data_IF_900827535800
#
_entry.id   IF_900827535800
#
_cell.length_a   1.000
_cell.length_b   1.000
_cell.length_c   1.000
_cell.angle_alpha   90.00
_cell.angle_beta   90.00
_cell.angle_gamma   90.00
#
_symmetry.space_group_name_H-M   'P 1'
#
loop_
_entity.id
_entity.type
_entity.pdbx_description
1 polymer ?
#
# COMPACT_ATOMS: atom_id res chain seq x y z
N UNK A 1 3.27 20.04 -10.58
CA UNK A 1 3.69 18.79 -10.47
C UNK A 1 4.60 18.13 -11.68
N UNK A 2 5.08 17.10 -11.62
CA UNK A 2 5.49 16.23 -12.39
C UNK A 2 4.04 15.59 -13.21
N UNK A 3 4.12 15.74 -14.67
CA UNK A 3 3.31 15.31 -15.14
C UNK A 3 3.44 14.24 -15.60
N UNK A 4 2.49 13.21 -15.52
CA UNK A 4 2.60 11.17 -15.16
C UNK A 4 1.87 11.14 -16.33
N UNK A 5 2.04 9.92 -16.97
CA UNK A 5 1.73 9.38 -18.37
C UNK A 5 0.94 8.06 -17.93
N UNK A 6 0.70 7.59 -16.75
CA UNK A 6 0.55 6.40 -16.39
C UNK A 6 -0.72 6.38 -15.38
N UNK A 7 -0.14 7.57 -14.09
CA UNK A 7 -1.14 7.72 -13.18
C UNK A 7 -1.71 9.00 -12.91
N UNK A 8 -2.41 9.32 -11.90
CA UNK A 8 -2.74 10.79 -11.69
C UNK A 8 -2.23 10.79 -10.13
N UNK A 9 -1.46 11.89 -10.08
CA UNK A 9 -1.55 12.22 -8.47
C UNK A 9 -2.19 13.30 -7.83
N UNK A 10 -2.95 13.29 -6.82
CA UNK A 10 -3.75 14.65 -6.08
C UNK A 10 -3.13 14.89 -4.85
N UNK A 11 -2.23 15.62 -4.27
CA UNK A 11 -1.55 16.05 -3.33
C UNK A 11 -1.75 17.07 -1.97
N UNK A 12 -3.19 17.61 -2.21
CA UNK A 12 -3.32 18.73 -2.17
C UNK A 12 -4.49 18.10 -0.88
N UNK A 13 -3.97 18.91 0.65
CA UNK A 13 -5.01 18.46 1.86
C UNK A 13 -3.77 17.17 2.22
N UNK A 14 -4.67 16.98 3.88
CA UNK A 14 -4.03 15.76 4.53
C UNK A 14 -3.91 14.20 3.74
N UNK A 15 -4.89 13.88 2.79
CA UNK A 15 -4.80 12.61 2.15
C UNK A 15 -4.40 13.04 0.62
N UNK A 16 -3.76 12.21 0.19
CA UNK A 16 -2.68 12.10 -1.00
C UNK A 16 -3.68 11.06 -1.88
N UNK A 17 -3.75 11.21 -3.04
CA UNK A 17 -4.12 10.02 -3.71
C UNK A 17 -3.06 10.14 -5.24
N UNK A 18 -3.05 8.95 -5.67
CA UNK A 18 -2.62 8.17 -6.61
C UNK A 18 -3.52 7.19 -7.45
N UNK A 19 -3.66 7.34 -8.14
CA UNK A 19 -4.79 6.67 -9.55
C UNK A 19 -3.59 6.12 -10.27
N UNK A 20 -3.46 4.97 -10.60
CA UNK A 20 -3.66 4.37 -12.02
C UNK A 20 -4.43 4.48 -13.27
N UNK A 21 -3.82 5.37 -14.08
CA UNK A 21 -4.63 5.85 -15.24
C UNK A 21 -4.18 5.48 -16.70
N UNK A 22 -4.32 3.96 -16.36
CA UNK A 22 -4.75 3.30 -17.94
C UNK A 22 -5.96 2.70 -18.32
N UNK A 23 -6.81 3.03 -18.10
CA UNK A 23 -8.09 2.20 -17.48
C UNK A 23 -8.20 1.54 -19.11
N UNK A 24 -8.39 2.06 -20.46
CA UNK A 24 -8.26 1.23 -21.71
C UNK A 24 -7.48 -0.07 -21.64
N UNK A 25 -6.22 -0.06 -21.04
CA UNK A 25 -5.10 -1.61 -20.90
C UNK A 25 -5.76 -2.22 -19.31
N UNK A 26 -6.80 -1.61 -18.88
CA UNK A 26 -6.82 -2.22 -17.17
C UNK A 26 -5.73 -2.25 -16.48
N UNK A 27 -4.69 -1.18 -16.37
CA UNK A 27 -4.02 -0.81 -15.46
C UNK A 27 -2.52 -1.33 -15.21
N UNK A 28 -2.10 -1.45 -16.59
CA UNK A 28 -1.07 -2.93 -16.33
C UNK A 28 -0.04 -1.83 -15.60
N UNK A 29 0.92 -2.85 -15.04
CA UNK A 29 1.95 -2.33 -14.30
C UNK A 29 3.35 -2.32 -14.75
N UNK A 30 4.38 -1.68 -15.45
CA UNK A 30 5.19 -1.85 -16.60
C UNK A 30 6.46 -1.03 -15.37
N UNK A 31 7.71 -1.24 -16.20
CA UNK A 31 8.51 -0.29 -15.78
C UNK A 31 8.41 1.36 -15.66
N UNK A 32 7.90 1.98 -16.82
CA UNK A 32 7.14 3.22 -16.58
C UNK A 32 6.33 3.57 -15.28
N UNK A 33 5.07 3.08 -15.22
CA UNK A 33 4.08 2.78 -13.99
C UNK A 33 5.40 2.73 -12.64
N UNK A 34 6.18 2.11 -12.58
CA UNK A 34 6.62 2.05 -11.43
C UNK A 34 8.12 3.20 -10.93
N UNK A 35 8.16 3.21 -11.93
CA UNK A 35 9.24 5.06 -12.09
C UNK A 35 8.17 6.14 -11.48
N UNK A 36 6.98 6.19 -12.46
CA UNK A 36 6.35 6.98 -11.69
C UNK A 36 5.65 6.87 -10.66
N UNK A 37 5.48 5.57 -10.21
CA UNK A 37 4.94 5.63 -8.45
C UNK A 37 5.79 5.78 -7.73
N UNK A 38 7.32 5.60 -7.81
CA UNK A 38 8.25 5.88 -7.15
C UNK A 38 8.47 6.96 -6.85
N UNK A 39 8.61 7.91 -7.78
CA UNK A 39 8.34 9.22 -8.45
C UNK A 39 7.22 10.18 -7.39
N UNK A 40 6.44 9.51 -7.19
CA UNK A 40 4.79 10.20 -7.04
C UNK A 40 5.14 9.92 -5.37
N UNK A 41 5.07 8.79 -4.57
CA UNK A 41 5.64 8.58 -3.70
C UNK A 41 6.42 9.37 -2.77
N UNK A 42 7.85 9.42 -3.59
CA UNK A 42 9.02 10.93 -2.82
C UNK A 42 8.34 11.60 -2.93
N UNK A 43 7.21 12.46 -3.75
CA UNK A 43 6.73 13.42 -4.12
C UNK A 43 6.36 13.75 -2.77
N UNK A 44 5.05 12.71 -2.61
CA UNK A 44 3.93 12.74 -1.47
C UNK A 44 4.84 12.56 -0.17
N UNK A 45 5.47 12.19 -0.04
CA UNK A 45 7.05 11.40 1.27
C UNK A 45 7.35 13.14 1.70
N UNK A 46 7.65 13.90 0.73
CA UNK A 46 8.36 15.18 0.97
C UNK A 46 7.32 16.41 1.10
N UNK A 47 6.03 16.08 0.82
CA UNK A 47 5.10 17.42 1.44
C UNK A 47 4.48 16.66 2.91
N UNK A 48 5.00 17.80 3.56
CA UNK A 48 4.39 17.44 5.31
C UNK A 48 2.55 17.91 5.21
N UNK A 49 1.97 18.05 4.67
CA UNK A 49 0.44 18.51 4.58
C UNK A 49 -0.06 16.84 4.40
N UNK A 50 0.82 16.43 3.53
CA UNK A 50 0.15 14.66 3.32
C UNK A 50 0.17 13.86 4.38
N UNK A 51 -0.52 12.75 4.89
CA UNK A 51 -0.48 12.61 6.72
C UNK A 51 -1.29 11.24 5.80
N UNK A 52 -1.84 10.58 5.32
CA UNK A 52 -2.33 9.25 4.44
C UNK A 52 -1.83 9.14 3.12
N UNK A 53 -2.19 7.95 2.58
CA UNK A 53 -2.19 8.13 0.85
C UNK A 53 -3.29 7.07 0.64
N UNK A 54 -4.12 7.13 -0.03
CA UNK A 54 -4.74 6.13 -1.23
C UNK A 54 -4.09 5.72 -2.35
N UNK A 55 -4.03 4.57 -2.80
CA UNK A 55 -3.84 3.81 -4.22
C UNK A 55 -4.95 3.35 -4.65
N UNK A 56 -5.46 3.37 -5.82
CA UNK A 56 -6.79 3.23 -6.42
C UNK A 56 -6.60 3.16 -7.77
N UNK A 57 -7.69 2.67 -9.03
CA UNK A 57 -7.34 2.05 -10.42
C UNK A 57 -8.44 3.05 -10.64
N UNK A 58 -8.07 4.15 -12.21
CA UNK A 58 -9.32 4.27 -13.09
C UNK A 58 -9.93 3.19 -13.43
N UNK A 59 -11.54 3.89 -13.56
CA UNK A 59 -12.30 2.98 -14.28
C UNK A 59 -12.71 1.75 -13.39
N UNK A 60 -12.80 0.26 -14.04
CA UNK A 60 -13.41 -0.64 -13.30
C UNK A 60 -12.33 -1.88 -12.71
N UNK A 61 -11.24 -1.32 -12.92
CA UNK A 61 -10.32 -2.60 -12.89
C UNK A 61 -8.76 -1.80 -11.59
N UNK A 62 -8.28 -1.90 -10.28
CA UNK A 62 -7.92 -1.48 -10.05
C UNK A 62 -6.47 -2.14 -10.35
N UNK A 63 -5.65 -2.90 -11.07
CA UNK A 63 -4.95 -3.85 -12.06
C UNK A 63 -5.10 -4.83 -12.37
N UNK A 64 -4.91 -5.71 -13.59
CA UNK A 64 -4.67 -6.73 -14.02
C UNK A 64 -3.23 -7.44 -14.12
N UNK A 65 -2.09 -6.44 -13.56
CA UNK A 65 -0.83 -7.11 -13.27
C UNK A 65 -0.22 -6.56 -14.51
N UNK A 66 0.92 -7.21 -14.73
CA UNK A 66 2.40 -6.72 -15.41
C UNK A 66 1.84 -6.49 -16.85
N UNK A 67 2.59 -5.22 -17.07
CA UNK A 67 2.89 -4.95 -18.43
C UNK A 67 3.54 -6.03 -19.47
N UNK A 68 2.40 -7.02 -19.92
CA UNK A 68 3.32 -7.76 -20.76
C UNK A 68 4.25 -7.46 -22.35
N UNK A 69 3.50 -6.52 -22.57
CA UNK A 69 3.65 -5.83 -24.06
C UNK A 69 5.02 -5.47 -23.45
N UNK A 70 5.11 -4.51 -22.57
CA UNK A 70 6.78 -3.88 -22.13
C UNK A 70 7.62 -5.24 -21.96
N UNK A 71 7.14 -6.19 -21.19
CA UNK A 71 8.20 -7.39 -20.87
C UNK A 71 9.21 -7.88 -21.64
N UNK A 72 8.45 -8.06 -23.28
CA UNK A 72 9.18 -8.41 -24.64
C UNK A 72 9.86 -7.20 -25.39
N UNK A 73 9.91 -6.38 -24.83
CA UNK A 73 10.63 -5.26 -25.75
C UNK A 73 11.98 -4.65 -24.67
N UNK A 74 13.29 -4.62 -25.43
CA UNK A 74 14.38 -4.42 -25.20
C UNK A 74 13.85 -3.02 -24.20
N UNK A 75 14.49 -2.08 -23.13
CA UNK A 75 14.92 -1.04 -22.83
C UNK A 75 16.00 -0.91 -21.93
N UNK A 76 16.47 0.36 -22.90
CA UNK A 76 17.74 1.01 -22.25
C UNK A 76 17.72 1.94 -21.09
N UNK A 77 18.71 1.79 -20.41
CA UNK A 77 18.93 2.80 -19.29
C UNK A 77 18.46 1.69 -17.68
N UNK A 78 18.60 2.99 -16.21
CA UNK A 78 17.73 2.05 -15.35
C UNK A 78 16.60 2.02 -15.35
N UNK A 79 15.75 0.62 -14.57
CA UNK A 79 14.37 0.59 -14.83
C UNK A 79 13.98 0.36 -13.83
N UNK A 80 13.08 1.58 -12.69
CA UNK A 80 12.70 1.53 -11.74
C UNK A 80 11.61 -0.08 -11.98
N UNK A 81 11.84 -0.46 -10.52
CA UNK A 81 11.28 -2.42 -10.69
C UNK A 81 10.23 -2.47 -9.28
N UNK A 82 9.52 -3.51 -8.98
CA UNK A 82 8.61 -3.67 -8.39
C UNK A 82 9.67 -3.88 -7.09
N UNK A 83 10.84 -4.17 -7.13
CA UNK A 83 11.36 -4.28 -5.59
C UNK A 83 11.46 -2.90 -5.55
N UNK A 84 12.29 -1.81 -6.47
CA UNK A 84 12.20 -0.50 -5.96
C UNK A 84 11.33 0.18 -5.56
N UNK A 85 10.03 -0.14 -6.30
CA UNK A 85 8.67 0.58 -5.43
C UNK A 85 7.96 -0.27 -4.65
N UNK A 86 8.10 -1.34 -3.53
CA UNK A 86 7.39 -2.08 -2.81
C UNK A 86 8.46 -1.61 -1.62
N UNK A 87 9.81 -1.57 -1.86
CA UNK A 87 10.69 -0.59 -0.67
C UNK A 87 10.51 0.75 -0.51
N UNK A 88 10.15 1.60 -1.72
CA UNK A 88 9.31 3.00 -1.63
C UNK A 88 8.11 3.20 -0.39
N UNK A 89 7.29 2.20 -0.99
CA UNK A 89 6.13 2.14 -0.32
C UNK A 89 6.67 1.84 1.14
N UNK A 90 7.27 0.97 1.74
CA UNK A 90 7.49 0.12 3.30
C UNK A 90 8.66 1.70 3.68
N UNK A 91 9.13 2.26 2.89
CA UNK A 91 10.00 3.65 3.44
C UNK A 91 9.01 4.83 3.45
N UNK A 92 8.25 4.97 3.40
CA UNK A 92 7.40 5.74 2.94
C UNK A 92 7.21 7.13 4.59
N UNK A 93 6.73 6.01 5.28
CA UNK A 93 6.49 6.53 6.83
C UNK A 93 5.13 7.24 6.74
N UNK A 94 3.95 7.54 5.86
CA UNK A 94 2.85 7.08 5.67
C UNK A 94 1.88 6.25 5.49
N UNK A 95 0.68 6.35 6.08
CA UNK A 95 -0.33 5.08 5.58
C UNK A 95 -0.13 5.40 4.58
N UNK A 96 0.14 3.77 3.74
CA UNK A 96 -0.84 3.58 2.21
C UNK A 96 -2.38 3.30 2.64
N UNK A 97 -3.51 3.57 1.76
CA UNK A 97 -4.67 2.70 1.65
C UNK A 97 -4.45 1.94 0.46
N UNK A 98 -5.14 0.80 -0.11
CA UNK A 98 -5.92 0.60 -0.99
C UNK A 98 -7.02 0.73 -1.07
N UNK A 99 -7.73 1.50 -2.64
CA UNK A 99 -8.99 1.69 -2.49
C UNK A 99 -9.06 0.74 -3.27
N UNK A 100 -9.58 -0.69 -3.52
CA UNK A 100 -9.81 -1.41 -4.52
C UNK A 100 -11.04 -1.51 -5.02
N UNK A 101 -11.05 -0.95 -6.10
CA UNK A 101 -12.44 -0.45 -7.34
C UNK A 101 -13.28 -1.69 -8.42
N UNK A 102 -12.44 -2.85 -7.90
CA UNK A 102 -12.50 -4.09 -8.75
C UNK A 102 -11.34 -4.84 -8.76
N UNK A 103 -11.03 -5.65 -9.99
CA UNK A 103 -10.23 -6.89 -9.96
C UNK A 103 -8.93 -6.43 -9.69
N UNK A 104 -7.97 -6.99 -8.38
CA UNK A 104 -6.69 -6.97 -8.53
C UNK A 104 -6.45 -8.22 -8.78
N UNK A 105 -5.15 -8.34 -10.15
CA UNK A 105 -4.36 -9.59 -10.30
C UNK A 105 -2.83 -9.39 -10.52
N UNK A 106 -2.53 -10.42 -9.96
CA UNK A 106 -0.86 -10.37 -11.02
C UNK A 106 -0.01 -9.64 -10.01
N UNK A 107 0.92 -9.15 -10.75
CA UNK A 107 1.60 -7.65 -10.29
C UNK A 107 0.41 -6.80 -9.78
N UNK A 108 -0.60 -6.37 -9.95
CA UNK A 108 -1.14 -5.41 -9.50
C UNK A 108 -2.04 -5.96 -7.84
N UNK A 109 -2.17 -7.21 -8.01
CA UNK A 109 -2.41 -7.90 -6.43
C UNK A 109 -1.23 -7.75 -5.84
N UNK A 110 0.04 -7.70 -6.02
CA UNK A 110 1.17 -7.31 -5.47
C UNK A 110 1.47 -5.85 -5.01
N UNK A 111 0.83 -4.60 -5.65
CA UNK A 111 0.68 -3.75 -5.94
C UNK A 111 -0.09 -3.22 -4.74
N UNK A 112 -1.43 -3.91 -4.47
CA UNK A 112 -2.46 -3.78 -3.37
C UNK A 112 -1.69 -4.47 -2.34
N UNK A 113 -1.28 -5.72 -2.17
CA UNK A 113 -0.87 -6.05 -1.17
C UNK A 113 0.50 -5.89 -0.18
N UNK A 114 1.18 -4.91 -0.83
CA UNK A 114 2.15 -4.27 -0.29
C UNK A 114 2.01 -2.47 0.31
N UNK A 115 0.42 -2.04 0.18
CA UNK A 115 0.25 -1.22 0.83
C UNK A 115 -0.25 -1.57 2.75
N UNK A 116 0.07 -0.77 3.39
CA UNK A 116 -0.40 -0.93 4.80
C UNK A 116 -2.17 -1.63 5.38
N UNK A 117 -3.01 -1.13 4.26
CA UNK A 117 -4.16 -1.36 4.34
C UNK A 117 -5.05 -1.60 3.38
N UNK A 118 -6.31 -2.41 2.89
CA UNK A 118 -6.76 -2.77 1.82
C UNK A 118 -8.63 -2.21 2.32
N UNK A 119 -9.04 -1.17 1.53
CA UNK A 119 -10.51 -1.67 1.60
C UNK A 119 -10.83 -1.52 0.00
N UNK A 120 -11.29 -3.06 -0.58
CA UNK A 120 -12.50 -3.63 -1.83
C UNK A 120 -13.91 -3.34 -1.87
N UNK A 121 -14.34 -3.21 -2.86
CA UNK A 121 -15.53 -3.46 -3.61
C UNK A 121 -15.96 -4.77 -3.44
N UNK A 122 -17.13 -5.01 -2.61
CA UNK A 122 -17.61 -6.35 -2.81
C UNK A 122 -17.73 -7.36 -4.23
N UNK A 123 -17.55 -6.43 -5.17
CA UNK A 123 -17.45 -7.45 -6.37
C UNK A 123 -15.95 -7.03 -6.86
N UNK A 124 -14.78 -7.02 -5.92
CA UNK A 124 -13.59 -6.70 -6.62
C UNK A 124 -12.95 -8.60 -6.59
N UNK A 125 -11.99 -8.96 -7.28
CA UNK A 125 -11.55 -10.25 -7.18
C UNK A 125 -10.25 -10.10 -7.31
N UNK A 126 -9.44 -10.94 -6.53
CA UNK A 126 -8.08 -11.00 -6.27
C UNK A 126 -7.57 -12.27 -6.86
N UNK A 127 -5.85 -12.49 -7.29
CA UNK A 127 -5.84 -13.88 -8.21
C UNK A 127 -4.11 -13.29 -8.34
N UNK A 128 -3.15 -14.52 -8.21
CA UNK A 128 -2.25 -14.10 -9.05
C UNK A 128 -2.07 -15.16 -10.28
N UNK A 129 -2.43 -14.65 -11.44
CA UNK A 129 -3.06 -15.23 -12.43
C UNK A 129 -1.57 -15.65 -13.64
N UNK A 130 -0.50 -15.28 -13.27
CA UNK A 130 1.33 -15.63 -13.29
C UNK A 130 1.26 -16.90 -14.24
N UNK A 131 0.59 -18.18 -13.37
CA UNK A 131 0.98 -19.53 -13.62
C UNK A 131 0.07 -19.84 -15.09
N UNK A 132 -1.25 -19.32 -15.41
CA UNK A 132 -1.57 -19.29 -16.69
C UNK A 132 -1.02 -18.86 -17.94
N UNK A 133 -0.57 -18.62 -17.67
CA UNK A 133 0.99 -17.84 -19.32
C UNK A 133 2.21 -18.32 -18.98
N UNK A 134 2.41 -19.61 -17.71
CA UNK A 134 3.98 -20.08 -17.79
C UNK A 134 4.33 -19.03 -16.94
N UNK A 135 4.25 -18.27 -16.13
CA UNK A 135 5.02 -17.48 -15.43
C UNK A 135 5.03 -17.48 -14.34
N UNK A 136 6.04 -17.04 -12.92
CA UNK A 136 5.78 -17.67 -11.39
C UNK A 136 5.70 -15.84 -10.95
N UNK A 137 4.47 -15.49 -10.02
CA UNK A 137 4.56 -14.85 -9.04
C UNK A 137 5.86 -13.90 -8.36
N UNK A 138 6.98 -13.55 -8.66
CA UNK A 138 7.93 -14.07 -7.86
C UNK A 138 8.08 -12.57 -7.03
N UNK A 139 8.44 -11.49 -6.96
CA UNK A 139 8.22 -10.53 -6.15
C UNK A 139 7.14 -10.48 -4.83
N UNK A 140 5.91 -10.35 -6.43
CA UNK A 140 4.76 -10.48 -4.95
C UNK A 140 4.50 -11.48 -4.16
N UNK A 141 5.02 -12.50 -4.59
CA UNK A 141 5.40 -13.90 -3.06
C UNK A 141 6.01 -13.56 -2.00
N UNK A 142 6.44 -12.12 -1.69
CA UNK A 142 6.98 -11.90 -0.32
C UNK A 142 5.80 -11.32 -0.11
N UNK A 143 5.19 -10.16 -0.44
CA UNK A 143 4.03 -9.24 0.29
C UNK A 143 2.86 -10.14 0.46
N UNK A 144 2.42 -11.36 -0.37
CA UNK A 144 1.33 -12.45 -0.06
C UNK A 144 1.66 -13.22 1.02
N UNK A 145 2.73 -13.63 0.55
CA UNK A 145 3.21 -14.88 1.89
C UNK A 145 3.15 -13.53 3.77
N UNK A 146 3.38 -13.13 3.29
CA UNK A 146 3.46 -11.90 5.00
C UNK A 146 1.89 -11.72 5.52
N UNK A 147 0.74 -11.65 4.17
CA UNK A 147 -0.23 -11.14 4.77
C UNK A 147 -1.18 -12.28 4.97
N UNK A 148 -1.39 -13.39 3.75
CA UNK A 148 -1.93 -14.82 3.92
C UNK A 148 -1.24 -15.85 4.31
N UNK A 149 -0.49 -16.03 4.99
CA UNK A 149 0.50 -17.37 4.64
C UNK A 149 0.90 -18.33 4.10
N UNK A 150 1.66 -19.11 4.40
CA UNK A 150 2.00 -19.83 3.42
C UNK A 150 1.03 -20.74 2.92
N UNK A 151 -0.12 -21.72 3.17
CA UNK A 151 -0.82 -22.27 2.55
C UNK A 151 -1.48 -21.63 1.74
N UNK A 152 -1.83 -20.72 2.00
CA UNK A 152 -3.23 -19.82 1.27
C UNK A 152 -2.40 -19.77 -0.25
N UNK A 153 -0.86 -18.81 0.10
CA UNK A 153 0.01 -18.16 -0.62
C UNK A 153 0.00 -19.36 -1.93
N UNK A 154 0.41 -20.78 -1.54
CA UNK A 154 0.82 -21.71 -2.13
C UNK A 154 -0.89 -21.99 -3.06
N UNK A 155 -1.59 -22.28 -2.55
CA UNK A 155 -3.05 -22.37 -3.08
C UNK A 155 -3.20 -21.48 -4.06
N UNK A 156 -3.16 -20.27 -4.21
CA UNK A 156 -3.20 -19.00 -4.91
C UNK A 156 -2.51 -19.33 -6.33
N UNK A 157 -0.97 -19.18 -5.93
CA UNK A 157 0.06 -19.49 -6.93
C UNK A 157 0.18 -20.87 -7.85
N UNK A 158 0.00 -21.56 -7.19
CA UNK A 158 0.03 -22.82 -7.61
C UNK A 158 -0.93 -23.26 -9.08
N UNK A 159 -2.39 -22.61 -8.42
CA UNK A 159 -3.96 -23.13 -9.35
C UNK A 159 -3.99 -21.84 -9.77
N UNK A 160 -3.75 -20.48 -10.00
CA UNK A 160 -4.17 -19.27 -10.22
C UNK A 160 -6.11 -19.09 -10.07
N UNK A 161 -6.23 -19.60 -9.35
CA UNK A 161 -7.23 -19.40 -8.61
C UNK A 161 -8.15 -18.08 -8.33
N UNK A 162 -8.86 -17.43 -8.54
CA UNK A 162 -9.05 -16.07 -8.18
C UNK A 162 -9.90 -16.15 -6.57
N UNK A 163 -9.82 -15.10 -5.72
CA UNK A 163 -10.86 -15.35 -4.53
C UNK A 163 -11.71 -13.83 -4.74
N UNK A 164 -12.58 -14.01 -4.40
CA UNK A 164 -13.58 -12.87 -4.23
C UNK A 164 -13.26 -12.25 -2.97
N UNK A 165 -14.11 -11.25 -2.76
CA UNK A 165 -13.92 -10.11 -1.82
C UNK A 165 -13.92 -10.81 -0.31
N UNK A 166 -15.11 -11.55 -0.17
CA UNK A 166 -15.01 -12.44 1.16
C UNK A 166 -14.23 -13.34 1.81
N UNK A 167 -13.56 -14.02 0.59
CA UNK A 167 -12.44 -15.32 0.42
C UNK A 167 -11.29 -13.95 1.44
N UNK A 168 -11.31 -12.82 0.47
CA UNK A 168 -9.98 -12.11 0.43
C UNK A 168 -10.13 -11.27 1.86
N UNK A 169 -11.24 -11.41 2.49
CA UNK A 169 -11.65 -10.73 3.91
C UNK A 169 -10.96 -12.21 5.37
N UNK A 170 -11.18 -12.86 4.53
CA UNK A 170 -11.48 -14.34 5.54
C UNK A 170 -10.15 -14.67 5.88
N UNK A 171 -9.23 -14.91 4.26
CA UNK A 171 -7.98 -14.83 4.75
C UNK A 171 -6.78 -14.00 5.17
N UNK A 172 -7.53 -12.62 5.48
CA UNK A 172 -6.45 -11.73 6.12
C UNK A 172 -6.12 -10.42 4.57
N UNK A 173 -6.16 -10.80 3.57
CA UNK A 173 -5.90 -10.39 2.16
C UNK A 173 -6.29 -8.77 1.95
N UNK A 174 -7.70 -8.66 2.47
CA UNK A 174 -8.53 -7.38 2.31
C UNK A 174 -8.70 -7.32 3.73
N UNK A 175 -8.47 -5.90 4.42
CA UNK A 175 -9.15 -5.45 5.46
C UNK A 175 -10.47 -5.46 5.51
N UNK A 176 -11.45 -5.03 5.01
CA UNK A 176 -12.98 -4.71 4.76
C UNK A 176 -13.24 -5.21 3.23
N UNK A 177 -13.77 -5.33 2.84
CA UNK A 177 -15.41 -5.07 1.79
C UNK A 177 -16.27 -4.83 1.99
N UNK A 178 -16.17 -4.00 0.66
CA UNK A 178 -18.09 -3.14 1.43
C UNK A 178 -18.57 -2.49 0.03
N UNK A 179 -19.81 -2.50 -0.34
CA UNK A 179 -20.83 -2.20 -1.39
C UNK A 179 -19.83 -1.27 -2.18
N UNK A 180 -19.66 -1.33 -3.31
CA UNK A 180 -18.81 -0.86 -4.37
C UNK A 180 -19.62 0.87 -4.63
N UNK A 181 -20.84 1.38 -4.14
CA UNK A 181 -20.81 2.44 -4.00
C UNK A 181 -20.29 3.30 -2.67
N UNK A 182 -19.94 2.78 -1.78
CA UNK A 182 -19.15 3.05 -0.42
C UNK A 182 -18.05 3.20 -0.38
N UNK A 183 -17.17 2.22 -0.97
CA UNK A 183 -16.13 2.27 -1.13
C UNK A 183 -14.87 3.63 -1.13
N UNK A 184 -15.59 4.51 -1.49
CA UNK A 184 -14.97 5.84 -1.91
C UNK A 184 -15.30 6.55 -0.76
N UNK A 185 -16.02 6.64 0.48
CA UNK A 185 -16.62 7.31 1.20
C UNK A 185 -15.92 6.02 2.21
N UNK A 186 -15.91 5.38 2.51
CA UNK A 186 -15.25 4.22 3.67
C UNK A 186 -13.96 4.58 3.49
N UNK A 187 -13.43 4.71 2.41
CA UNK A 187 -11.63 4.68 2.32
C UNK A 187 -11.72 5.83 3.18
N UNK A 188 -12.08 6.93 2.47
CA UNK A 188 -11.36 8.34 2.34
C UNK A 188 -12.06 8.54 3.96
N UNK A 189 -12.81 7.92 4.89
CA UNK A 189 -12.75 8.02 6.05
C UNK A 189 -12.22 7.41 7.07
N UNK A 190 -11.38 6.00 6.50
CA UNK A 190 -10.41 5.82 6.94
C UNK A 190 -8.99 7.00 7.21
N UNK A 191 -8.34 6.98 5.67
CA UNK A 191 -7.47 7.62 5.64
C UNK A 191 -7.69 9.22 6.39
N UNK A 192 -8.62 10.09 6.47
CA UNK A 192 -8.98 11.09 7.74
C UNK A 192 -8.69 10.56 8.81
N UNK A 193 -9.40 9.55 9.13
CA UNK A 193 -9.05 9.44 10.56
C UNK A 193 -7.71 8.95 10.94
N UNK A 194 -6.90 8.12 10.00
CA UNK A 194 -5.70 8.31 10.10
C UNK A 194 -4.48 9.89 9.97
N UNK A 195 -4.91 10.41 8.99
CA UNK A 195 -4.56 11.54 9.08
C UNK A 195 -4.81 12.57 10.32
N UNK A 196 -5.72 12.36 11.10
CA UNK A 196 -5.69 13.06 12.31
C UNK A 196 -4.43 12.61 13.52
N UNK A 197 -4.24 11.42 13.31
CA UNK A 197 -2.82 10.94 14.11
C UNK A 197 -1.67 11.64 14.14
N UNK A 198 -0.96 10.95 14.80
CA UNK A 198 0.77 11.76 15.17
C UNK A 198 1.13 11.68 14.16
N UNK A 199 1.49 12.14 13.08
CA UNK A 199 2.61 11.78 11.89
C UNK A 199 4.21 11.48 12.33
N UNK A 200 4.56 11.70 13.54
CA UNK A 200 5.98 11.20 13.89
C UNK A 200 5.66 10.10 14.25
N UNK A 201 4.67 9.87 15.33
CA UNK A 201 4.52 8.20 15.81
C UNK A 201 4.19 7.35 14.88
N UNK A 202 3.10 7.77 14.08
CA UNK A 202 3.13 6.80 12.75
C UNK A 202 4.34 6.65 12.35
N UNK A 203 5.17 7.79 11.62
CA UNK A 203 6.36 7.26 10.65
C UNK A 203 7.30 6.37 11.34
N UNK A 204 7.60 6.53 12.55
CA UNK A 204 8.30 5.80 13.57
C UNK A 204 7.75 4.36 13.24
N UNK A 205 6.34 4.29 13.40
CA UNK A 205 5.89 3.01 13.75
C UNK A 205 5.91 1.67 12.70
N UNK A 206 5.35 2.88 11.36
CA UNK A 206 5.58 2.16 10.04
C UNK A 206 6.78 1.31 10.10
N UNK A 207 8.06 2.68 9.90
CA UNK A 207 9.30 1.95 10.00
C UNK A 207 9.57 0.97 11.03
N UNK A 208 9.80 0.75 11.85
CA UNK A 208 9.97 -0.07 13.04
C UNK A 208 9.18 -1.65 13.12
N UNK A 209 7.66 -1.12 11.80
CA UNK A 209 6.79 -2.32 11.42
C UNK A 209 8.17 -3.34 10.48
N UNK A 210 8.20 -2.13 9.32
CA UNK A 210 8.32 -3.45 8.19
C UNK A 210 10.35 -3.61 8.68
N UNK A 211 10.73 -2.73 9.12
CA UNK A 211 12.23 -3.45 9.53
C UNK A 211 12.42 -4.49 10.60
N UNK A 212 11.39 -4.92 11.46
CA UNK A 212 11.47 -6.00 12.38
C UNK A 212 10.39 -7.23 12.08
N UNK A 213 9.76 -7.16 10.77
CA UNK A 213 8.93 -8.17 10.97
C UNK A 213 9.45 -9.83 10.76
N UNK A 214 11.10 -9.12 9.99
CA UNK A 214 12.01 -10.75 9.41
C UNK A 214 12.96 -10.84 10.70
N UNK A 215 13.09 -10.33 11.94
CA UNK A 215 13.65 -10.42 12.80
C UNK A 215 13.45 -11.97 13.85
N UNK A 216 14.50 -12.58 14.11
CA UNK A 216 13.88 -13.48 15.20
C UNK A 216 13.24 -13.07 16.60
N UNK A 217 12.72 -13.35 17.26
CA UNK A 217 11.90 -12.74 18.25
C UNK A 217 12.38 -11.75 19.40
N UNK A 218 13.87 -12.58 19.92
CA UNK A 218 14.28 -11.62 20.61
C UNK A 218 15.19 -10.41 20.55
N UNK A 219 16.11 -10.45 19.31
CA UNK A 219 16.56 -9.43 18.47
C UNK A 219 14.97 -8.26 18.11
N UNK A 220 13.74 -9.15 17.87
CA UNK A 220 12.26 -7.95 17.83
C UNK A 220 12.49 -6.96 18.83
N UNK A 221 11.88 -7.99 19.86
CA UNK A 221 11.78 -7.32 20.82
C UNK A 221 12.88 -6.27 21.61
N UNK A 222 14.26 -6.47 21.51
CA UNK A 222 15.11 -5.17 21.66
C UNK A 222 15.45 -4.34 20.62
N UNK A 223 14.93 -4.43 19.41
CA UNK A 223 15.32 -3.36 18.31
C UNK A 223 13.40 -3.03 18.88
N UNK A 224 12.24 -3.55 18.92
CA UNK A 224 11.12 -2.54 19.30
C UNK A 224 11.18 -1.61 20.22
N UNK A 225 11.67 -2.30 21.67
CA UNK A 225 12.02 -1.54 22.78
C UNK A 225 12.81 -0.31 22.93
N UNK A 226 13.73 -0.24 21.61
CA UNK A 226 14.45 1.05 21.47
C UNK A 226 13.36 2.07 21.11
N UNK A 227 13.13 1.53 19.88
CA UNK A 227 12.34 2.68 19.26
C UNK A 227 11.32 2.57 19.70
N UNK A 228 10.48 1.67 20.95
CA UNK A 228 9.57 3.05 21.61
C UNK A 228 10.35 4.23 22.66
N UNK A 229 11.43 4.02 23.15
CA UNK A 229 12.22 4.98 23.51
C UNK A 229 12.16 6.42 22.46
N UNK A 230 12.15 6.11 21.70
CA UNK A 230 12.28 7.08 20.50
C UNK A 230 10.99 7.72 20.57
N UNK A 231 10.12 6.95 20.46
CA UNK A 231 8.69 7.73 20.43
C UNK A 231 8.20 8.46 21.62
N UNK A 232 8.40 7.97 22.64
CA UNK A 232 8.58 8.48 24.22
C UNK A 232 9.00 10.02 23.91
N UNK A 233 10.14 10.14 23.28
CA UNK A 233 11.08 11.52 23.33
C UNK A 233 10.32 12.55 22.54
N UNK A 234 9.43 12.19 21.41
CA UNK A 234 8.43 13.11 20.53
C UNK A 234 8.04 14.05 21.38
N UNK A 235 8.14 14.72 21.03
CA UNK A 235 6.86 16.32 21.28
C UNK A 235 5.63 15.62 21.21
N UNK A 236 5.26 15.17 20.13
CA UNK A 236 3.56 14.61 20.16
C UNK A 236 3.44 13.27 20.97
N UNK A 237 4.40 12.53 21.45
CA UNK A 237 4.08 11.65 22.42
C UNK A 237 3.32 12.27 23.82
N UNK A 238 4.37 13.56 24.39
CA UNK A 238 3.95 14.12 25.37
C UNK A 238 2.68 15.29 25.48
N UNK A 239 2.47 15.52 23.85
CA UNK A 239 1.31 16.31 23.58
C UNK A 239 0.10 15.12 24.09
N UNK A 240 0.43 14.30 23.11
CA UNK A 240 -0.64 13.44 23.13
C UNK A 240 -1.08 12.52 24.68
N UNK A 241 0.18 11.98 25.67
CA UNK A 241 -0.42 11.90 26.83
C UNK A 241 -1.32 12.72 27.72
N UNK A 242 -0.60 14.46 27.52
CA UNK A 242 -0.99 15.59 28.28
C UNK A 242 -2.52 16.03 27.71
N UNK A 243 -2.82 15.70 26.63
CA UNK A 243 -4.49 16.25 25.81
C UNK A 243 -5.14 14.81 26.49
N UNK A 244 -4.66 13.53 26.23
CA UNK A 244 -5.85 12.45 27.08
C UNK A 244 -6.16 12.92 28.47
N UNK A 245 -5.29 13.33 29.42
CA UNK A 245 -5.49 13.73 30.85
C UNK A 245 -6.22 15.08 30.64
N UNK A 246 -5.88 15.45 30.19
CA UNK A 246 -6.61 16.74 29.77
C UNK A 246 -8.38 17.08 29.52
N UNK A 247 -8.62 15.42 28.60
CA UNK A 247 -9.79 15.27 27.89
C UNK A 247 -9.94 16.22 26.84
N UNK A 248 -9.19 16.60 26.06
CA UNK A 248 -9.02 17.69 24.92
C UNK A 248 -8.60 16.98 23.44
N UNK A 249 -8.64 17.74 22.30
CA UNK A 249 -7.89 17.42 21.69
C UNK A 249 -6.08 17.62 21.35
N UNK A 250 -6.10 16.35 20.92
CA UNK A 250 -4.44 16.74 20.74
C UNK A 250 -3.90 17.49 19.56
N UNK A 251 -2.69 18.52 19.95
CA UNK A 251 -2.14 19.14 18.20
C UNK A 251 -1.22 18.90 18.24
N UNK A 252 -1.03 17.84 16.87
CA UNK A 252 0.45 17.13 16.47
C UNK A 252 0.77 18.27 15.98
N UNK A 253 2.67 18.56 16.02
CA UNK A 253 3.61 19.09 15.34
C UNK A 253 4.10 18.21 14.10
N UNK A 254 3.94 17.16 14.31
CA UNK A 254 4.94 15.96 13.76
C UNK A 254 6.59 15.56 14.02
N UNK A 255 6.84 16.11 15.43
CA UNK A 255 8.09 16.19 15.99
C UNK A 255 7.82 15.27 17.58
#
# INVERSE_FOLDING_TARGET
MPEYATILVDDRGPVGRITLNRPDKRNPIGPATCGELVAAFATLKANAAVRAVILTGAGSVFSAGGDLSAMTQAQDGPIASLVDLFTTMHELGKPIIAMVNGPALAGGLGLMVACDLVIAADTAVFGTTEISVGLWPMMITAEITRSVGRKKTLEMMLTGRKLDANEAVECGLVNRAVPAAELEAETMKLASELAERSPAAIRLGLHAFYRSQDMELEPQLRYLQAELGRVLALEDAREGITAFLQKRKPQWKGK
#
